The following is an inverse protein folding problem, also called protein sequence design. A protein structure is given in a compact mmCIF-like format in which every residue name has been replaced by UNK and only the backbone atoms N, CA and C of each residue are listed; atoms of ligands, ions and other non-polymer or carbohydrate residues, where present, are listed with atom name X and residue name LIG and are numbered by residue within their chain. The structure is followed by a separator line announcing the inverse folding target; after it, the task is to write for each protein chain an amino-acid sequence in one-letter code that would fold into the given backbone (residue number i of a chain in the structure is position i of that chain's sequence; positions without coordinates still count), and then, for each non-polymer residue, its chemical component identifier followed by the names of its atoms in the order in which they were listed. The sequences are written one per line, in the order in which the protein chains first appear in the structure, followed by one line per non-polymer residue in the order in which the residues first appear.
data_IF_904130482672
#
_entry.id   IF_904130482672
#
_cell.length_a   1.000
_cell.length_b   1.000
_cell.length_c   1.000
_cell.angle_alpha   90.00
_cell.angle_beta   90.00
_cell.angle_gamma   90.00
#
_symmetry.space_group_name_H-M   'P 1'
#
loop_
_entity.id
_entity.type
_entity.pdbx_description
1 polymer ?
#
# COMPACT_ATOMS: atom_id res chain seq x y z
N UNK A 1 -7.08 34.97 1.96
CA UNK A 1 -6.25 33.85 1.31
C UNK A 1 -5.24 33.99 1.29
N UNK A 2 -4.49 34.98 1.89
CA UNK A 2 -2.97 35.54 2.26
C UNK A 2 -2.20 35.29 3.28
N UNK A 3 -2.97 34.81 4.47
CA UNK A 3 -2.42 34.50 5.80
C UNK A 3 -2.24 33.37 6.03
N UNK A 4 -2.74 32.22 5.15
CA UNK A 4 -2.43 30.85 5.53
C UNK A 4 -1.25 30.17 4.48
N UNK A 5 -0.79 30.82 3.50
CA UNK A 5 0.01 30.60 2.45
C UNK A 5 1.71 31.18 3.37
N UNK A 6 1.53 32.17 3.99
CA UNK A 6 2.63 32.37 4.91
C UNK A 6 2.88 32.20 6.01
N UNK A 7 2.03 31.51 6.98
CA UNK A 7 2.38 30.38 7.65
C UNK A 7 3.04 29.24 7.77
N UNK A 8 2.49 28.81 6.56
CA UNK A 8 2.75 26.99 5.84
C UNK A 8 4.47 27.44 5.23
N UNK A 9 5.10 28.51 4.30
CA UNK A 9 5.80 28.75 4.23
C UNK A 9 7.13 28.73 5.19
N UNK A 10 6.86 29.27 6.23
CA UNK A 10 7.31 29.83 7.41
C UNK A 10 7.71 28.38 8.32
N UNK A 11 6.70 27.78 8.26
CA UNK A 11 6.86 26.34 9.14
C UNK A 11 7.88 25.17 8.32
N UNK A 12 7.95 25.56 6.56
CA UNK A 12 8.95 24.60 5.87
C UNK A 12 10.31 24.84 6.21
N UNK A 13 10.17 26.63 6.45
CA UNK A 13 11.76 27.28 6.37
C UNK A 13 11.98 27.11 7.87
N UNK A 14 11.89 26.78 8.78
CA UNK A 14 12.01 26.37 10.25
C UNK A 14 12.72 24.85 9.87
N UNK A 15 12.03 24.12 9.80
CA UNK A 15 12.03 22.80 9.08
C UNK A 15 13.36 22.44 8.33
N UNK A 16 13.59 23.07 7.30
CA UNK A 16 14.86 23.32 6.60
C UNK A 16 16.31 23.86 7.03
N UNK A 17 15.97 24.99 7.93
CA UNK A 17 16.86 25.53 8.69
C UNK A 17 17.42 24.93 10.20
N UNK A 18 16.44 24.17 11.15
CA UNK A 18 16.41 23.09 11.60
C UNK A 18 17.53 21.73 11.57
N UNK A 19 17.13 21.34 10.48
CA UNK A 19 17.90 19.80 9.86
C UNK A 19 19.36 20.59 8.97
N UNK A 20 19.47 21.34 8.33
CA UNK A 20 20.76 21.97 7.98
C UNK A 20 21.42 22.02 9.36
N UNK A 21 21.01 23.00 10.59
CA UNK A 21 21.94 23.58 11.57
C UNK A 21 22.15 22.24 12.46
N UNK A 22 21.41 21.15 12.59
CA UNK A 22 21.76 20.15 12.87
C UNK A 22 22.99 18.90 12.65
N UNK A 23 23.15 19.11 11.18
CA UNK A 23 24.07 18.71 10.03
C UNK A 23 24.98 19.27 10.24
N UNK A 24 25.50 20.65 10.31
CA UNK A 24 26.62 21.90 11.05
C UNK A 24 27.35 21.42 11.65
N UNK A 25 26.12 21.66 13.25
CA UNK A 25 26.73 21.67 14.18
C UNK A 25 27.18 20.19 14.60
N UNK A 26 26.89 19.09 14.30
CA UNK A 26 27.36 17.87 13.94
C UNK A 26 28.96 17.65 13.69
N UNK A 27 29.32 18.78 12.43
CA UNK A 27 30.02 18.00 11.61
C UNK A 27 31.68 19.28 12.13
N UNK A 28 31.12 20.34 13.46
CA UNK A 28 31.76 21.22 14.14
C UNK A 28 32.07 20.61 15.21
N UNK A 29 31.64 19.70 16.30
CA UNK A 29 31.97 19.10 17.34
C UNK A 29 32.06 17.90 17.40
N UNK A 30 33.39 17.14 16.51
CA UNK A 30 34.03 15.86 16.68
C UNK A 30 34.11 15.74 18.43
N UNK A 31 33.64 14.75 18.62
CA UNK A 31 33.01 13.97 19.88
C UNK A 31 34.47 14.17 20.50
N UNK A 32 35.05 13.96 22.09
CA UNK A 32 36.61 13.53 22.60
C UNK A 32 37.28 12.31 21.76
N UNK A 33 38.59 12.61 21.75
CA UNK A 33 39.13 11.24 21.25
C UNK A 33 39.30 10.39 22.10
N UNK A 34 38.31 9.15 22.18
CA UNK A 34 38.59 7.79 23.19
C UNK A 34 39.72 7.66 22.95
N UNK A 35 40.56 7.51 24.59
CA UNK A 35 41.64 7.09 24.64
C UNK A 35 41.78 5.18 24.60
N UNK A 36 41.97 5.47 23.46
CA UNK A 36 42.16 3.96 23.39
C UNK A 36 43.33 2.78 24.20
N UNK A 37 42.39 1.95 24.89
CA UNK A 37 43.28 0.85 25.81
C UNK A 37 43.23 -0.03 24.58
N UNK A 38 44.99 -0.18 24.13
CA UNK A 38 45.54 -1.11 23.29
C UNK A 38 45.38 -2.74 24.50
N UNK A 39 44.25 -3.58 23.99
CA UNK A 39 44.38 -4.77 24.43
C UNK A 39 45.27 -5.59 23.17
N UNK A 40 45.99 -6.62 23.77
CA UNK A 40 46.61 -7.39 23.23
C UNK A 40 46.16 -8.25 21.93
N UNK A 41 46.44 -8.09 20.71
CA UNK A 41 46.20 -8.60 19.85
C UNK A 41 46.26 -10.12 19.48
N UNK A 42 44.96 -10.84 20.51
CA UNK A 42 45.49 -12.33 20.00
C UNK A 42 44.72 -12.71 18.46
N UNK A 43 45.88 -13.43 17.90
CA UNK A 43 45.44 -13.94 16.70
C UNK A 43 44.26 -15.32 16.59
N UNK A 44 43.31 -14.49 16.29
CA UNK A 44 41.95 -15.29 15.92
C UNK A 44 42.21 -15.73 13.98
N UNK A 45 42.16 -16.79 14.04
CA UNK A 45 42.49 -17.53 12.58
C UNK A 45 41.15 -16.96 11.81
N UNK A 46 41.28 -16.21 10.97
CA UNK A 46 39.96 -15.92 10.15
C UNK A 46 38.98 -16.71 9.79
N UNK A 47 37.75 -16.96 10.11
CA UNK A 47 36.68 -17.90 9.57
C UNK A 47 37.00 -18.06 8.36
N UNK A 48 36.50 -19.06 7.07
CA UNK A 48 36.37 -18.82 6.00
C UNK A 48 35.18 -18.11 5.67
N UNK A 49 35.26 -17.22 4.55
CA UNK A 49 34.79 -16.02 4.02
C UNK A 49 33.86 -17.16 3.08
N UNK A 50 32.45 -17.37 3.87
CA UNK A 50 31.61 -18.14 3.11
C UNK A 50 30.85 -16.58 2.70
N UNK A 51 31.17 -16.21 1.80
CA UNK A 51 30.39 -15.52 1.05
C UNK A 51 28.52 -15.87 0.07
N UNK A 52 28.18 -16.36 1.08
CA UNK A 52 27.00 -16.81 0.45
C UNK A 52 26.33 -15.45 0.01
N UNK A 53 26.74 -15.75 -1.44
CA UNK A 53 25.90 -14.81 -2.55
C UNK A 53 24.54 -14.74 -2.01
N UNK A 54 23.59 -13.96 -1.40
CA UNK A 54 22.24 -14.15 -1.56
C UNK A 54 21.74 -13.72 -2.57
N UNK A 55 21.37 -15.27 -2.93
CA UNK A 55 20.75 -15.53 -4.37
C UNK A 55 19.58 -14.24 -4.65
N UNK A 56 19.56 -14.22 -6.05
CA UNK A 56 18.58 -13.08 -5.69
C UNK A 56 17.44 -13.88 -5.78
N UNK A 57 16.01 -13.18 -5.31
CA UNK A 57 14.59 -13.95 -4.91
C UNK A 57 13.99 -14.47 -6.58
N UNK A 58 13.87 -15.41 -6.84
CA UNK A 58 13.64 -16.11 -7.99
C UNK A 58 12.20 -15.52 -8.00
N UNK A 59 12.34 -14.85 -9.55
CA UNK A 59 10.83 -14.20 -10.33
C UNK A 59 9.73 -15.56 -10.27
N UNK A 60 8.46 -15.10 -9.38
CA UNK A 60 7.67 -16.58 -9.17
C UNK A 60 6.59 -16.40 -10.56
N UNK A 61 6.10 -15.18 -10.46
CA UNK A 61 5.10 -14.83 -11.81
C UNK A 61 5.55 -13.26 -12.40
N UNK A 62 6.16 -13.59 -13.20
CA UNK A 62 6.71 -12.80 -14.57
C UNK A 62 5.83 -12.12 -15.57
N UNK A 63 5.92 -10.97 -15.73
CA UNK A 63 5.33 -10.30 -16.80
C UNK A 63 5.44 -10.42 -17.41
N UNK A 64 5.65 -10.98 -18.53
CA UNK A 64 5.76 -11.02 -20.24
C UNK A 64 5.46 -9.77 -21.04
N UNK A 65 6.35 -8.32 -21.15
CA UNK A 65 5.86 -7.69 -21.96
C UNK A 65 5.23 -7.43 -23.35
N UNK A 66 3.77 -7.32 -23.20
CA UNK A 66 3.03 -7.61 -24.28
C UNK A 66 3.86 -7.53 -25.80
N UNK A 67 4.02 -8.81 -26.45
CA UNK A 67 4.84 -8.85 -27.66
C UNK A 67 4.49 -7.43 -28.41
N UNK A 68 5.80 -7.13 -29.51
CA UNK A 68 6.11 -6.69 -30.00
C UNK A 68 4.72 -6.02 -31.12
N UNK A 69 3.44 -6.09 -30.93
CA UNK A 69 2.02 -5.29 -31.84
C UNK A 69 1.53 -3.87 -31.45
N UNK A 70 2.37 -3.80 -29.87
CA UNK A 70 1.66 -2.54 -29.45
C UNK A 70 3.18 -1.32 -28.61
N UNK A 71 3.94 -1.35 -29.61
CA UNK A 71 5.23 -0.65 -28.75
C UNK A 71 5.20 0.70 -29.39
N UNK A 72 4.42 1.34 -28.64
CA UNK A 72 4.46 2.95 -28.28
C UNK A 72 4.97 2.92 -27.50
N UNK A 73 6.15 3.92 -27.10
CA UNK A 73 7.15 4.18 -26.22
C UNK A 73 6.07 4.39 -24.76
N UNK A 74 6.36 4.05 -23.89
CA UNK A 74 5.94 4.16 -22.30
C UNK A 74 6.31 5.76 -22.44
N UNK A 75 5.64 6.36 -21.80
CA UNK A 75 6.55 7.92 -20.93
C UNK A 75 7.52 7.41 -19.58
N UNK A 76 7.85 7.70 -19.18
CA UNK A 76 8.60 8.30 -18.56
C UNK A 76 8.12 8.35 -17.04
N UNK A 77 8.32 7.52 -15.52
CA UNK A 77 7.47 7.16 -14.53
C UNK A 77 6.87 8.69 -14.11
N UNK A 78 7.34 9.79 -14.40
CA UNK A 78 7.26 11.32 -14.27
C UNK A 78 6.43 11.26 -14.46
N UNK A 79 5.78 11.31 -16.01
CA UNK A 79 4.88 12.13 -16.76
C UNK A 79 3.85 10.66 -17.05
N UNK A 80 3.77 9.72 -16.67
CA UNK A 80 3.09 8.76 -16.69
C UNK A 80 1.76 9.00 -16.03
N UNK A 81 1.11 9.65 -15.86
CA UNK A 81 -0.40 10.13 -15.26
C UNK A 81 -0.96 10.49 -16.86
N UNK A 82 -0.78 10.91 -17.38
CA UNK A 82 -2.15 11.57 -18.56
C UNK A 82 -2.49 10.19 -19.28
N UNK A 83 -1.06 9.63 -19.28
CA UNK A 83 -1.01 7.82 -19.82
C UNK A 83 -2.30 6.98 -19.67
N UNK A 84 -1.88 6.53 -18.04
CA UNK A 84 -2.75 6.25 -17.06
C UNK A 84 -4.46 6.35 -16.95
N UNK A 85 -4.60 8.11 -17.01
CA UNK A 85 -5.79 8.32 -16.92
C UNK A 85 -6.54 8.23 -18.20
N UNK A 86 -5.62 7.87 -19.26
CA UNK A 86 -6.22 7.62 -20.52
C UNK A 86 -6.61 6.36 -20.67
N UNK A 87 -5.78 5.46 -20.02
CA UNK A 87 -6.20 3.84 -20.33
C UNK A 87 -7.61 3.26 -18.84
N UNK A 88 -7.23 3.95 -17.48
CA UNK A 88 -8.32 4.14 -16.94
C UNK A 88 -9.68 4.52 -17.42
N UNK A 89 -9.70 5.92 -18.60
CA UNK A 89 -11.01 6.11 -18.98
C UNK A 89 -11.89 5.22 -20.41
N UNK A 90 -10.42 3.85 -20.28
CA UNK A 90 -10.90 3.47 -21.50
C UNK A 90 -11.68 1.82 -20.59
N UNK A 91 -11.87 2.14 -18.93
CA UNK A 91 -11.98 1.11 -18.05
C UNK A 91 -13.53 1.42 -17.25
N UNK A 92 -13.76 2.35 -17.04
CA UNK A 92 -14.67 3.12 -16.44
C UNK A 92 -15.22 4.60 -16.89
N UNK A 93 -16.63 5.07 -16.84
CA UNK A 93 -16.86 6.22 -16.61
C UNK A 93 -16.45 7.32 -16.70
N UNK A 94 -16.29 8.52 -17.18
CA UNK A 94 -15.57 9.53 -16.40
C UNK A 94 -15.79 10.16 -15.40
N UNK A 95 -17.41 9.93 -14.93
CA UNK A 95 -17.27 10.62 -13.21
C UNK A 95 -17.55 9.70 -12.71
N UNK A 96 -16.95 8.34 -12.47
CA UNK A 96 -16.79 7.82 -11.79
C UNK A 96 -15.43 7.57 -11.57
N UNK A 97 -14.15 7.97 -12.87
CA UNK A 97 -13.11 7.83 -12.63
C UNK A 97 -12.83 9.47 -12.06
N UNK A 98 -13.54 10.73 -11.89
CA UNK A 98 -13.05 11.54 -11.17
C UNK A 98 -13.92 11.32 -10.01
N UNK A 99 -14.43 10.95 -9.44
CA UNK A 99 -14.99 10.61 -7.86
C UNK A 99 -14.04 9.53 -7.22
N UNK A 100 -13.47 8.51 -8.04
CA UNK A 100 -13.10 7.50 -7.05
C UNK A 100 -11.75 7.52 -7.02
N UNK A 101 -11.11 7.81 -8.46
CA UNK A 101 -9.70 7.93 -8.57
C UNK A 101 -8.64 8.89 -8.72
N UNK A 102 -7.71 9.15 -7.18
CA UNK A 102 -6.73 9.96 -7.29
C UNK A 102 -5.55 10.09 -8.11
N UNK A 103 -5.90 10.65 -9.55
CA UNK A 103 -4.65 10.02 -10.24
C UNK A 103 -3.27 11.02 -10.69
N UNK A 104 -2.77 11.85 -9.42
CA UNK A 104 -1.98 12.42 -9.29
C UNK A 104 -0.87 11.58 -8.36
N UNK A 105 0.14 10.86 -9.70
CA UNK A 105 1.54 10.21 -9.06
C UNK A 105 0.79 8.52 -9.07
N UNK A 106 -0.17 8.41 -9.62
CA UNK A 106 -1.42 7.40 -9.83
C UNK A 106 -0.10 6.03 -9.44
N UNK A 107 1.05 5.51 -10.98
CA UNK A 107 1.54 4.40 -10.12
C UNK A 107 2.25 4.08 -9.09
N UNK A 108 2.74 5.26 -8.36
CA UNK A 108 3.24 5.82 -7.10
C UNK A 108 2.84 5.34 -6.27
N UNK A 109 1.49 5.91 -6.13
CA UNK A 109 0.41 5.42 -5.17
C UNK A 109 -0.35 4.27 -5.34
N UNK A 110 -0.73 3.33 -6.44
CA UNK A 110 -0.96 2.03 -6.30
C UNK A 110 0.14 1.24 -5.74
N UNK A 111 1.86 1.39 -6.10
CA UNK A 111 2.55 0.50 -5.54
C UNK A 111 2.44 1.00 -4.09
N UNK A 112 2.90 1.97 -3.36
CA UNK A 112 3.01 2.49 -2.35
C UNK A 112 1.45 1.41 -1.23
N UNK A 113 0.25 1.77 -1.60
CA UNK A 113 -0.66 1.11 -1.32
C UNK A 113 -0.66 -0.62 -0.74
N UNK A 114 -0.32 -0.90 -2.38
CA UNK A 114 -0.04 -2.44 -2.09
C UNK A 114 0.84 -2.97 -1.30
N UNK A 115 1.80 -2.20 -0.88
CA UNK A 115 2.68 -2.53 -0.27
C UNK A 115 2.22 -2.91 0.93
N UNK A 116 2.05 -1.25 1.74
CA UNK A 116 1.36 -1.14 2.90
C UNK A 116 0.10 -1.79 3.35
N UNK A 117 -0.78 -2.37 2.17
CA UNK A 117 -1.86 -3.36 2.64
C UNK A 117 -1.29 -4.37 3.58
N UNK A 118 -0.55 -4.87 3.10
CA UNK A 118 0.12 -6.17 4.69
C UNK A 118 0.84 -6.01 5.58
N UNK A 119 0.88 -4.67 5.83
CA UNK A 119 1.29 -4.21 6.80
C UNK A 119 0.53 -3.56 8.05
N UNK A 120 0.84 -3.28 9.22
CA UNK A 120 -0.27 -2.92 10.62
C UNK A 120 -1.02 -1.39 10.37
N UNK A 121 -0.38 -0.32 9.08
CA UNK A 121 -0.73 0.30 9.19
C UNK A 121 -0.70 1.12 7.23
N UNK A 122 -1.65 1.57 6.70
CA UNK A 122 -1.51 1.97 5.34
C UNK A 122 -1.71 3.52 5.49
N UNK A 123 -0.87 4.05 5.49
CA UNK A 123 -1.31 6.29 5.33
C UNK A 123 -2.81 6.48 4.51
N UNK A 124 -3.68 6.65 4.00
CA UNK A 124 -4.52 7.25 3.51
C UNK A 124 -3.76 8.35 2.70
N UNK A 125 -2.98 9.39 2.66
CA UNK A 125 -2.80 10.45 1.54
C UNK A 125 -1.72 9.75 0.16
N UNK A 126 -1.22 8.02 0.73
CA UNK A 126 -1.07 7.30 -0.57
C UNK A 126 -1.56 6.71 -1.02
N UNK A 127 -3.13 6.71 -0.41
CA UNK A 127 -4.01 5.81 -2.02
C UNK A 127 -4.19 6.28 -3.27
N UNK A 128 -4.47 5.43 -3.91
CA UNK A 128 -4.73 5.50 -5.13
C UNK A 128 -6.34 6.34 -5.52
N UNK A 129 -7.33 5.90 -4.26
CA UNK A 129 -8.43 6.34 -4.52
C UNK A 129 -9.29 8.01 -3.67
N UNK A 130 -10.33 8.22 -3.68
CA UNK A 130 -10.31 9.44 -3.12
C UNK A 130 -11.45 9.36 -1.96
N UNK A 131 -11.21 9.42 -0.92
CA UNK A 131 -12.24 8.85 0.69
C UNK A 131 -13.38 8.76 0.26
N UNK A 132 -14.08 7.87 1.09
CA UNK A 132 -15.45 7.38 0.93
C UNK A 132 -16.30 8.48 1.33
N UNK A 133 -17.56 8.88 0.98
CA UNK A 133 -18.49 10.56 2.02
C UNK A 133 -18.67 9.82 3.15
N UNK A 134 -19.13 10.77 4.20
CA UNK A 134 -19.83 10.10 5.26
C UNK A 134 -18.20 10.12 6.20
N UNK A 135 -18.69 10.13 7.59
CA UNK A 135 -17.64 9.70 8.67
C UNK A 135 -18.36 8.36 9.02
N UNK A 136 -17.12 7.54 9.69
CA UNK A 136 -17.23 6.43 10.46
C UNK A 136 -18.55 5.73 11.30
N UNK A 137 -19.73 5.23 11.54
CA UNK A 137 -20.74 5.71 12.10
C UNK A 137 -20.84 3.64 13.12
N UNK A 138 -20.58 4.54 14.23
CA UNK A 138 -20.92 3.28 15.60
C UNK A 138 -22.58 2.60 15.34
N UNK A 139 -22.92 2.05 16.20
CA UNK A 139 -23.90 1.58 17.03
C UNK A 139 -23.65 1.09 18.39
N UNK A 140 -24.20 1.98 19.28
CA UNK A 140 -24.82 1.28 20.31
C UNK A 140 -25.39 -0.27 20.70
N UNK A 141 -24.68 -1.39 20.90
CA UNK A 141 -25.36 -2.43 21.24
C UNK A 141 -25.40 -2.82 22.93
N UNK A 142 -26.66 -2.83 23.45
CA UNK A 142 -26.60 -2.96 25.19
C UNK A 142 -25.98 -1.82 25.50
N UNK A 143 -25.28 -1.99 27.11
CA UNK A 143 -25.34 -1.12 28.01
C UNK A 143 -23.64 -0.24 28.01
N UNK A 144 -23.04 -1.37 27.31
CA UNK A 144 -21.33 -1.40 27.14
C UNK A 144 -20.78 -1.43 25.67
N UNK A 145 -21.82 -2.02 24.87
CA UNK A 145 -20.91 -2.36 23.77
C UNK A 145 -21.17 -1.67 22.53
N UNK A 146 -20.21 -1.27 21.65
CA UNK A 146 -19.73 -0.05 20.76
C UNK A 146 -19.68 -1.13 19.50
N UNK A 147 -20.95 -0.84 17.99
CA UNK A 147 -19.97 -1.90 17.13
C UNK A 147 -20.37 -1.24 16.04
N UNK A 148 -19.47 -1.55 15.04
CA UNK A 148 -19.85 -0.58 13.66
C UNK A 148 -21.39 -0.93 13.14
N UNK A 149 -21.63 0.04 13.10
CA UNK A 149 -23.11 0.34 12.19
C UNK A 149 -23.26 -0.05 10.46
N UNK A 150 -24.31 -0.93 10.49
CA UNK A 150 -24.70 -1.33 9.18
C UNK A 150 -24.28 -0.43 8.55
N UNK A 151 -24.39 0.83 8.59
CA UNK A 151 -24.61 1.69 7.71
C UNK A 151 -23.45 2.18 7.68
N UNK A 152 -22.41 1.63 7.72
CA UNK A 152 -20.74 1.85 7.03
C UNK A 152 -20.78 1.16 6.28
N UNK A 153 -21.10 -0.18 5.66
CA UNK A 153 -20.97 -0.85 4.67
C UNK A 153 -21.60 0.11 3.09
N UNK A 154 -22.90 0.57 3.66
CA UNK A 154 -23.20 1.60 2.54
C UNK A 154 -22.81 2.92 1.79
N UNK A 155 -21.56 2.76 2.63
CA UNK A 155 -20.70 4.36 2.26
C UNK A 155 -19.78 3.64 1.27
N UNK A 156 -19.16 2.18 1.61
CA UNK A 156 -18.21 2.04 0.44
C UNK A 156 -19.11 0.74 -0.73
N UNK A 157 -20.12 0.68 -0.58
CA UNK A 157 -21.21 0.17 -1.72
C UNK A 157 -20.87 0.15 -3.07
N UNK A 158 -21.07 1.52 -3.54
CA UNK A 158 -20.42 2.36 -4.38
C UNK A 158 -19.08 2.43 -5.59
N UNK A 159 -18.21 2.05 -4.23
CA UNK A 159 -17.01 2.16 -5.01
C UNK A 159 -17.06 0.67 -4.61
N UNK A 160 -17.41 -0.37 -4.36
CA UNK A 160 -17.35 -1.82 -4.33
C UNK A 160 -18.08 -2.06 -5.75
N UNK A 161 -19.17 -2.01 -5.85
CA UNK A 161 -19.85 -1.49 -7.20
C UNK A 161 -19.10 -1.07 -8.83
N UNK A 162 -18.22 -0.42 -8.71
CA UNK A 162 -17.12 0.53 -9.83
C UNK A 162 -16.31 -0.84 -9.68
N UNK A 163 -15.55 -1.10 -8.76
CA UNK A 163 -14.81 -2.51 -9.08
C UNK A 163 -15.25 -3.49 -9.31
N UNK A 164 -16.48 -4.23 -8.56
CA UNK A 164 -16.92 -5.33 -9.75
C UNK A 164 -17.36 -5.07 -11.29
N UNK A 165 -17.88 -3.93 -11.57
CA UNK A 165 -18.05 -3.25 -12.89
C UNK A 165 -16.98 -3.54 -14.03
N UNK A 166 -15.68 -2.96 -13.50
CA UNK A 166 -14.20 -3.66 -14.32
C UNK A 166 -13.80 -4.77 -14.95
N UNK A 167 -14.01 -4.62 -16.43
CA UNK A 167 -13.60 -5.64 -17.39
C UNK A 167 -12.37 -6.41 -16.66
N UNK A 168 -12.51 -7.50 -16.01
CA UNK A 168 -10.62 -7.88 -15.60
C UNK A 168 -10.05 -8.33 -16.76
N UNK A 169 -10.17 -8.73 -17.49
CA UNK A 169 -9.11 -8.90 -19.03
C UNK A 169 -8.66 -7.48 -19.41
N UNK A 170 -9.45 -6.74 -19.32
CA UNK A 170 -9.25 -5.22 -19.98
C UNK A 170 -8.29 -4.60 -19.23
N UNK A 171 -8.49 -4.90 -17.43
CA UNK A 171 -8.11 -4.17 -16.81
C UNK A 171 -6.32 -4.53 -16.28
N UNK A 172 -6.10 -5.91 -16.47
CA UNK A 172 -4.86 -6.59 -16.55
C UNK A 172 -4.47 -6.56 -17.80
N UNK A 173 -4.70 -6.54 -19.02
CA UNK A 173 -3.90 -5.71 -19.95
C UNK A 173 -3.77 -4.88 -20.12
N UNK A 174 -4.27 -3.52 -19.35
CA UNK A 174 -3.61 -2.39 -19.04
C UNK A 174 -2.37 -2.20 -18.28
N UNK A 175 -3.16 -3.09 -17.01
CA UNK A 175 -1.75 -3.45 -16.12
C UNK A 175 -0.39 -3.87 -16.51
N UNK A 176 -0.65 -4.90 -17.63
CA UNK A 176 0.68 -5.36 -17.88
C UNK A 176 1.30 -4.22 -19.12
N UNK A 177 0.36 -3.94 -20.22
CA UNK A 177 0.85 -2.67 -20.54
C UNK A 177 1.95 -1.29 -19.98
N UNK A 178 1.18 -1.36 -18.71
CA UNK A 178 1.74 -0.12 -17.94
C UNK A 178 2.86 -0.86 -16.83
N UNK A 179 2.92 -2.10 -17.00
CA UNK A 179 3.86 -2.47 -15.95
C UNK A 179 5.30 -1.83 -16.14
N UNK A 180 6.20 -1.76 -16.72
CA UNK A 180 7.55 -0.84 -16.58
C UNK A 180 7.03 0.09 -15.48
N UNK A 181 6.64 1.04 -15.68
CA UNK A 181 6.25 2.15 -14.88
C UNK A 181 5.71 1.67 -13.31
N UNK A 182 4.88 0.51 -12.95
CA UNK A 182 4.92 -0.01 -11.30
C UNK A 182 5.97 -0.56 -10.89
N UNK A 183 6.73 -1.20 -11.68
CA UNK A 183 7.98 -2.01 -11.05
C UNK A 183 9.01 -0.88 -11.16
N UNK A 184 9.02 0.19 -12.07
CA UNK A 184 10.31 1.37 -11.32
C UNK A 184 9.45 2.02 -10.41
N UNK A 185 8.43 2.51 -10.14
CA UNK A 185 7.85 2.63 -8.89
C UNK A 185 8.11 2.19 -7.65
N UNK A 186 8.48 0.94 -7.78
CA UNK A 186 8.82 -0.29 -6.71
C UNK A 186 9.70 -0.38 -6.23
N UNK A 187 11.04 0.02 -7.08
CA UNK A 187 12.51 0.29 -7.20
C UNK A 187 12.72 1.24 -6.36
N UNK A 188 11.96 2.12 -6.99
CA UNK A 188 12.10 4.21 -6.16
C UNK A 188 11.58 3.62 -4.48
N UNK A 189 10.42 3.13 -4.44
CA UNK A 189 9.99 2.98 -2.93
C UNK A 189 11.19 1.99 -1.88
N UNK A 190 12.13 1.51 -2.58
CA UNK A 190 13.28 0.70 -1.97
C UNK A 190 13.49 -0.45 -2.07
N UNK A 191 12.95 -1.11 -3.04
CA UNK A 191 12.47 -2.16 -3.69
C UNK A 191 13.95 -3.02 -4.72
N UNK A 192 14.99 -2.44 -5.15
CA UNK A 192 15.61 -2.56 -6.47
C UNK A 192 15.88 -3.69 -6.72
N UNK A 193 15.62 -4.99 -5.87
CA UNK A 193 15.45 -6.28 -6.67
C UNK A 193 14.61 -6.92 -6.67
N UNK A 194 13.60 -6.31 -6.23
CA UNK A 194 12.14 -6.63 -5.70
C UNK A 194 11.27 -6.69 -6.72
N UNK A 195 9.97 -7.74 -7.20
CA UNK A 195 9.61 -8.24 -8.34
C UNK A 195 7.77 -7.78 -7.89
N UNK A 196 7.25 -6.75 -8.65
CA UNK A 196 6.02 -5.46 -8.45
C UNK A 196 5.14 -7.01 -8.45
N UNK A 197 4.89 -7.61 -9.08
CA UNK A 197 3.90 -8.41 -9.61
C UNK A 197 3.54 -9.47 -8.47
N UNK A 198 5.11 -9.74 -7.97
CA UNK A 198 4.84 -10.85 -6.84
C UNK A 198 4.14 -10.57 -6.00
N UNK A 199 5.03 -8.73 -5.79
CA UNK A 199 4.41 -8.22 -3.89
C UNK A 199 3.12 -8.45 -4.83
N UNK A 200 2.23 -7.96 -5.32
CA UNK A 200 0.94 -7.46 -5.64
C UNK A 200 0.18 -8.94 -5.61
N UNK A 201 0.90 -9.80 -6.00
CA UNK A 201 -0.19 -11.52 -5.60
C UNK A 201 0.20 -11.70 -4.69
N UNK A 202 1.01 -11.59 -3.63
CA UNK A 202 1.22 -12.22 -2.62
C UNK A 202 0.34 -11.23 -1.40
N UNK A 203 -0.01 -10.34 -1.86
CA UNK A 203 -0.67 -9.42 -1.05
C UNK A 203 -2.06 -9.24 -1.03
N UNK A 204 -2.67 -10.02 -2.04
CA UNK A 204 -4.05 -10.25 -2.58
C UNK A 204 -4.06 -11.62 -1.84
N UNK A 205 -3.38 -12.58 -2.17
CA UNK A 205 -3.50 -13.71 -1.48
C UNK A 205 -3.54 -13.33 0.13
N UNK A 206 -3.26 -12.58 0.88
CA UNK A 206 -3.13 -12.09 2.19
C UNK A 206 -4.00 -11.35 2.12
N UNK A 207 -4.80 -10.75 1.49
CA UNK A 207 -6.37 -10.21 1.55
C UNK A 207 -7.28 -11.50 1.33
N UNK A 208 -7.23 -12.63 0.61
CA UNK A 208 -8.12 -13.13 0.52
C UNK A 208 -8.44 -14.35 1.80
N UNK A 209 -7.17 -14.70 2.50
CA UNK A 209 -7.27 -14.88 3.74
C UNK A 209 -7.81 -14.21 5.08
N UNK A 210 -8.37 -12.97 4.73
CA UNK A 210 -9.39 -12.25 5.61
C UNK A 210 -10.19 -12.95 6.35
N UNK A 211 -10.36 -13.27 7.83
CA UNK A 211 -11.52 -13.93 8.45
C UNK A 211 -13.16 -13.36 8.02
N UNK A 212 -13.33 -13.97 7.43
CA UNK A 212 -15.08 -13.57 7.35
C UNK A 212 -15.44 -13.60 8.59
N UNK A 213 -16.58 -12.56 8.69
CA UNK A 213 -17.63 -12.35 10.04
C UNK A 213 -18.76 -11.87 9.76
N UNK A 214 -19.84 -12.28 10.13
CA UNK A 214 -21.50 -12.31 9.86
C UNK A 214 -21.50 -11.70 11.08
N UNK A 215 -21.17 -11.87 12.05
CA UNK A 215 -21.93 -10.84 13.39
C UNK A 215 -21.02 -8.88 13.02
N UNK A 216 -22.22 -7.73 13.63
CA UNK A 216 -21.84 -6.75 14.44
C UNK A 216 -20.02 -6.74 14.92
N UNK A 217 -19.41 -6.10 14.28
CA UNK A 217 -17.88 -6.22 14.86
C UNK A 217 -17.52 -4.56 16.12
N UNK A 218 -17.48 -5.15 17.19
CA UNK A 218 -17.36 -4.86 18.86
C UNK A 218 -15.69 -3.60 17.86
N UNK A 219 -16.15 -2.26 18.45
CA UNK A 219 -15.08 -1.31 18.42
C UNK A 219 -15.30 -1.01 19.25
N UNK A 220 -13.79 -0.01 19.83
CA UNK A 220 -13.47 0.69 20.86
C UNK A 220 -13.21 2.36 20.33
N UNK A 221 -13.21 3.03 21.22
CA UNK A 221 -12.59 4.70 20.76
C UNK A 221 -11.30 4.49 21.44
N UNK A 222 -9.67 4.68 20.06
CA UNK A 222 -8.80 4.55 21.13
C UNK A 222 -8.28 5.65 21.89
N UNK A 223 -8.16 5.93 23.24
CA UNK A 223 -8.15 7.17 23.95
C UNK A 223 -6.82 7.52 23.56
N UNK A 224 -6.49 8.92 23.65
CA UNK A 224 -5.44 9.96 23.23
C UNK A 224 -4.92 10.46 24.25
N UNK A 225 -4.21 10.04 25.09
CA UNK A 225 -3.76 11.18 26.57
C UNK A 225 -3.20 12.40 25.66
N UNK A 226 -3.61 13.57 26.57
CA UNK A 226 -2.74 14.85 25.46
C UNK A 226 -3.97 15.93 25.89
N UNK A 227 -3.21 17.18 26.28
CA UNK A 227 -4.24 17.86 26.28
C UNK A 227 -5.07 18.65 25.54
N UNK A 228 -4.51 17.87 23.82
CA UNK A 228 -6.02 17.99 22.45
C UNK A 228 -6.77 17.48 22.56
N UNK A 229 -7.93 18.15 22.52
CA UNK A 229 -9.13 17.43 22.18
C UNK A 229 -8.97 16.51 20.95
N UNK A 230 -9.75 15.84 20.33
CA UNK A 230 -9.44 15.23 18.93
C UNK A 230 -10.48 15.82 18.15
N UNK A 231 -10.14 16.51 17.55
CA UNK A 231 -11.20 16.91 16.21
C UNK A 231 -11.77 15.91 15.39
N UNK A 232 -11.25 14.75 15.65
CA UNK A 232 -12.20 13.71 14.01
C UNK A 232 -12.23 12.36 15.25
N UNK A 233 -12.38 12.36 15.87
CA UNK A 233 -12.67 10.94 17.03
C UNK A 233 -12.95 9.73 15.87
N UNK A 234 -14.06 9.88 15.00
CA UNK A 234 -14.43 8.77 14.01
C UNK A 234 -13.59 7.99 13.28
N UNK A 235 -11.92 8.56 13.41
CA UNK A 235 -10.90 7.72 12.78
C UNK A 235 -10.16 7.46 13.70
N UNK A 236 -10.41 7.18 14.34
CA UNK A 236 -9.72 6.29 16.09
C UNK A 236 -10.25 5.45 16.42
N UNK A 237 -11.16 4.68 15.56
CA UNK A 237 -11.88 3.37 16.33
C UNK A 237 -11.11 2.24 16.25
N UNK A 238 -10.70 1.38 17.35
CA UNK A 238 -9.88 -0.07 16.86
C UNK A 238 -11.26 -1.29 17.53
N UNK A 239 -10.47 -2.76 16.86
CA UNK A 239 -11.28 -3.97 17.39
C UNK A 239 -11.37 -4.09 18.46
N UNK A 240 -12.41 -4.17 19.63
CA UNK A 240 -11.65 -4.80 20.80
C UNK A 240 -11.43 -5.84 20.40
N UNK A 241 -11.87 -7.29 19.73
CA UNK A 241 -10.93 -8.18 19.61
C UNK A 241 -9.93 -8.31 19.10
N UNK A 242 -8.82 -8.67 20.10
CA UNK A 242 -7.67 -7.92 19.84
C UNK A 242 -7.27 -9.19 18.76
N UNK A 243 -7.47 -10.08 18.29
CA UNK A 243 -7.22 -11.13 16.64
C UNK A 243 -7.38 -10.27 15.27
N UNK A 244 -8.70 -9.39 15.43
CA UNK A 244 -9.01 -8.67 14.93
C UNK A 244 -8.24 -7.82 14.72
N UNK A 245 -7.60 -6.60 16.03
CA UNK A 245 -6.82 -5.62 15.79
C UNK A 245 -5.46 -5.79 15.31
N UNK A 246 -5.03 -7.15 15.51
CA UNK A 246 -3.72 -7.70 14.88
C UNK A 246 -3.42 -8.01 13.03
N UNK A 247 -4.82 -7.88 12.99
CA UNK A 247 -4.65 -8.14 11.25
C UNK A 247 -3.95 -7.05 10.91
N UNK A 248 -3.65 -6.82 9.35
CA UNK A 248 -3.11 -6.08 8.48
C UNK A 248 -4.06 -4.64 8.41
N UNK A 249 -3.47 -3.42 7.76
CA UNK A 249 -4.30 -2.82 7.40
C UNK A 249 -5.60 -3.09 6.60
N UNK A 250 -4.80 -3.94 5.39
CA UNK A 250 -6.13 -3.98 4.34
C UNK A 250 -6.65 -4.81 5.15
N UNK A 251 -6.75 -5.92 5.63
CA UNK A 251 -7.33 -6.80 6.51
C UNK A 251 -9.00 -6.39 7.43
N UNK A 252 -7.98 -5.46 8.22
CA UNK A 252 -8.91 -4.47 8.19
C UNK A 252 -10.09 -3.67 8.02
N UNK A 253 -9.35 -2.87 6.57
CA UNK A 253 -10.42 -2.81 5.93
C UNK A 253 -11.29 -3.32 5.04
N UNK A 254 -10.90 -4.48 4.97
CA UNK A 254 -11.96 -5.34 4.24
C UNK A 254 -13.06 -5.49 5.24
N UNK A 255 -12.58 -5.80 6.45
CA UNK A 255 -13.49 -6.15 7.66
C UNK A 255 -14.64 -4.77 8.05
N UNK A 256 -14.08 -3.78 7.40
CA UNK A 256 -14.68 -2.60 7.83
C UNK A 256 -15.59 -2.04 6.62
N UNK A 257 -15.69 -2.94 5.77
CA UNK A 257 -16.56 -2.84 4.38
C UNK A 257 -18.04 -3.52 4.69
N UNK A 258 -17.94 -4.66 5.42
CA UNK A 258 -19.30 -5.36 6.31
C UNK A 258 -19.48 -6.39 4.78
N UNK A 259 -19.80 -7.77 5.39
CA UNK A 259 -19.14 -9.19 5.11
C UNK A 259 -20.40 -9.14 3.60
N UNK A 260 -20.88 -8.19 3.13
CA UNK A 260 -21.72 -8.48 1.74
C UNK A 260 -20.59 -7.66 0.69
N UNK A 261 -19.98 -6.43 1.06
CA UNK A 261 -19.05 -5.74 0.62
C UNK A 261 -17.27 -6.70 0.39
N UNK A 262 -17.68 -7.48 1.51
CA UNK A 262 -16.22 -7.85 1.71
C UNK A 262 -16.06 -9.12 0.80
N UNK A 263 -17.12 -9.95 0.91
CA UNK A 263 -17.51 -11.10 -0.41
C UNK A 263 -17.33 -11.13 -1.74
N UNK A 264 -17.89 -9.95 -2.06
CA UNK A 264 -17.70 -9.26 -3.45
C UNK A 264 -16.39 -8.71 -3.79
N UNK A 265 -15.62 -8.06 -3.01
CA UNK A 265 -14.05 -7.38 -3.12
C UNK A 265 -13.25 -8.78 -3.70
N UNK A 266 -13.48 -9.83 -2.40
CA UNK A 266 -12.77 -11.15 -2.30
C UNK A 266 -13.19 -11.99 -4.12
N UNK A 267 -13.98 -11.88 -4.45
CA UNK A 267 -14.70 -12.28 -5.58
C UNK A 267 -13.71 -11.79 -6.70
N UNK A 268 -13.33 -10.50 -6.64
CA UNK A 268 -13.20 -9.26 -7.73
C UNK A 268 -11.72 -10.28 -7.78
N UNK A 269 -10.82 -10.13 -6.35
CA UNK A 269 -9.28 -10.13 -5.49
C UNK A 269 -9.41 -11.77 -6.40
N UNK A 270 -10.11 -12.92 -6.13
CA UNK A 270 -9.71 -13.81 -7.19
C UNK A 270 -9.85 -13.99 -8.61
N UNK A 271 -10.72 -13.12 -9.05
CA UNK A 271 -10.54 -12.86 -10.73
C UNK A 271 -9.11 -12.48 -11.21
N UNK A 272 -8.83 -11.55 -10.65
CA UNK A 272 -7.66 -10.34 -10.50
C UNK A 272 -6.39 -11.41 -10.16
N UNK A 273 -6.58 -12.11 -9.23
CA UNK A 273 -5.41 -13.38 -8.91
C UNK A 273 -5.15 -13.96 -10.03
N UNK A 274 -6.38 -14.95 -10.56
CA UNK A 274 -6.01 -16.11 -11.97
C UNK A 274 -5.85 -15.38 -13.05
N UNK A 275 -6.00 -13.98 -13.48
CA UNK A 275 -6.03 -13.54 -14.83
C UNK A 275 -4.20 -12.80 -14.59
N UNK A 276 -3.75 -12.31 -13.57
CA UNK A 276 -2.58 -12.10 -13.44
C UNK A 276 -1.41 -13.35 -13.55
N UNK A 277 -1.70 -14.18 -12.86
CA UNK A 277 -1.10 -15.52 -12.68
C UNK A 277 -1.05 -16.39 -13.98
N UNK A 278 -2.45 -16.21 -14.56
CA UNK A 278 -2.45 -16.52 -16.00
C UNK A 278 -1.50 -15.91 -17.32
N UNK A 279 -1.16 -14.80 -17.11
CA UNK A 279 -0.41 -14.13 -17.87
C UNK A 279 0.93 -14.11 -17.88
N UNK A 280 0.93 -15.35 -17.11
CA UNK A 280 2.77 -15.37 -16.77
C UNK A 280 3.07 -16.93 -17.34
N UNK A 281 4.31 -16.87 -18.30
CA UNK A 281 4.28 -17.92 -19.07
C UNK A 281 4.40 -19.21 -17.61
N UNK A 282 4.14 -20.17 -18.58
CA UNK A 282 4.61 -21.58 -18.01
C UNK A 282 5.47 -21.61 -17.34
N UNK A 283 6.21 -21.78 -15.85
CA UNK A 283 7.39 -22.22 -15.71
C UNK A 283 7.57 -23.33 -16.00
N UNK A 284 8.72 -24.10 -16.95
CA UNK A 284 8.74 -25.20 -17.25
C UNK A 284 9.06 -25.82 -15.77
N UNK A 285 7.86 -27.32 -15.07
CA UNK A 285 8.00 -28.43 -14.20
C UNK A 285 9.62 -28.57 -14.65
N UNK A 286 10.04 -28.06 -12.77
CA UNK A 286 11.44 -28.87 -12.82
C UNK A 286 11.77 -30.34 -13.09
N UNK A 287 12.08 -30.70 -14.10
CA UNK A 287 12.45 -32.11 -14.64
C UNK A 287 13.21 -32.83 -13.90
N UNK A 288 13.46 -34.09 -12.83
CA UNK A 288 14.06 -34.33 -12.23
C UNK A 288 15.48 -34.83 -12.80
N UNK A 289 16.52 -33.86 -12.16
CA UNK A 289 17.42 -34.55 -12.93
C UNK A 289 18.34 -35.89 -12.94
N UNK A 290 18.57 -36.58 -13.89
CA UNK A 290 19.10 -38.06 -13.70
C UNK A 290 20.26 -38.23 -12.70
#
# INVERSE_FOLDING_TARGET
MDRFLSTLIAVLLAALIGLGGYAWWQSRNPGPPGTGLSLPQATVPAPPASAAASAEPAIQYPIESAGAADQSPLPTLANSDTYLEEGIRSLMARHDMLRFVQLDGFARRVVATVDNLARTHAAPRLWPVNPTSGRFTTTETGATTTTISAKNSQRYTPLVHLIESLDTPKTVALYVRAYPLFQQAYEELGYPRGYFNDRLIAVIDHLLATPTRAEPLAVKLTEVKGPIETARPWVRYEFVDPALESLSAGQKMLLRTGPDNEARLKIKLLEFRRQLTSAAPAQPANAPKP
#
